data_IF_104420842929
#
_entry.id   IF_104420842929
#
_cell.length_a   1.000
_cell.length_b   1.000
_cell.length_c   1.000
_cell.angle_alpha   90.00
_cell.angle_beta   90.00
_cell.angle_gamma   90.00
#
_symmetry.space_group_name_H-M   'P 1'
#
loop_
_entity.id
_entity.type
_entity.pdbx_description
1 polymer ?
#
# COMPACT_ATOMS: atom_id res chain seq x y z
N UNK A 1 0.33 21.27 15.01
CA UNK A 1 -0.46 21.34 16.46
C UNK A 1 0.85 20.59 17.45
N UNK A 2 0.50 19.10 16.92
CA UNK A 2 1.34 18.54 18.41
C UNK A 2 2.70 18.59 18.40
N UNK A 3 3.54 19.23 17.44
CA UNK A 3 4.79 19.67 17.40
C UNK A 3 5.50 20.68 18.48
N UNK A 4 4.20 21.88 18.63
CA UNK A 4 3.73 23.11 19.61
C UNK A 4 3.76 22.65 20.98
N UNK A 5 2.76 21.62 21.49
CA UNK A 5 2.35 21.57 22.29
C UNK A 5 3.09 20.11 23.24
N UNK A 6 4.00 19.46 22.03
CA UNK A 6 4.43 18.19 22.89
C UNK A 6 5.47 18.01 22.70
N UNK A 7 6.19 18.86 21.71
CA UNK A 7 7.85 18.96 21.41
C UNK A 7 7.78 17.70 20.30
N UNK A 8 8.79 17.09 20.18
CA UNK A 8 9.28 16.32 18.81
C UNK A 8 8.17 14.45 18.89
N UNK A 9 7.54 14.63 18.24
CA UNK A 9 6.71 13.33 18.25
C UNK A 9 7.30 12.21 18.64
N UNK A 10 7.08 10.66 19.33
CA UNK A 10 7.88 10.09 19.32
C UNK A 10 7.54 8.73 17.59
N UNK A 11 8.48 7.92 17.65
CA UNK A 11 8.43 7.03 16.61
C UNK A 11 6.88 6.62 16.59
N UNK A 12 6.47 6.08 17.53
CA UNK A 12 5.21 5.48 17.33
C UNK A 12 4.13 6.78 16.53
N UNK A 13 4.08 7.47 17.74
CA UNK A 13 3.47 9.27 16.82
C UNK A 13 3.70 9.23 15.63
N UNK A 14 4.64 9.15 15.26
CA UNK A 14 5.03 9.44 13.57
C UNK A 14 4.53 8.04 12.68
N UNK A 15 4.67 7.06 13.40
CA UNK A 15 4.06 5.83 12.35
C UNK A 15 2.12 5.62 12.34
N UNK A 16 1.81 6.47 13.47
CA UNK A 16 0.69 6.84 13.51
C UNK A 16 0.14 7.04 12.49
N UNK A 17 0.92 8.32 12.50
CA UNK A 17 0.76 9.53 11.07
C UNK A 17 1.12 8.59 9.50
N UNK A 18 1.74 8.31 9.49
CA UNK A 18 1.97 7.16 8.25
C UNK A 18 0.80 6.27 7.86
N UNK A 19 0.66 5.31 9.14
CA UNK A 19 -0.69 4.66 9.14
C UNK A 19 -1.79 5.36 8.55
N UNK A 20 -2.11 6.74 9.06
CA UNK A 20 -3.30 7.66 8.68
C UNK A 20 -3.15 8.17 7.25
N UNK A 21 -2.61 8.29 6.62
CA UNK A 21 -1.93 8.89 5.27
C UNK A 21 -2.22 7.97 4.66
N UNK A 22 -1.66 6.52 4.95
CA UNK A 22 -1.96 4.92 4.10
C UNK A 22 -3.66 4.98 3.86
N UNK A 23 -4.44 5.14 4.96
CA UNK A 23 -5.57 4.91 5.28
C UNK A 23 -6.34 5.57 3.72
N UNK A 24 -6.01 7.24 4.18
CA UNK A 24 -6.61 8.21 2.96
C UNK A 24 -6.55 7.54 1.46
N UNK A 25 -5.17 7.16 1.46
CA UNK A 25 -5.00 6.69 0.37
C UNK A 25 -5.73 5.72 -0.23
N UNK A 26 -5.55 4.37 0.63
CA UNK A 26 -7.03 3.25 0.77
C UNK A 26 -8.51 3.85 -0.12
N UNK A 27 -8.62 4.89 1.07
CA UNK A 27 -9.91 5.45 1.00
C UNK A 27 -10.27 5.83 -0.52
N UNK A 28 -9.51 6.55 -1.30
CA UNK A 28 -9.63 7.19 -2.46
C UNK A 28 -10.06 6.18 -3.62
N UNK A 29 -9.22 4.74 -3.08
CA UNK A 29 -9.03 3.76 -4.08
C UNK A 29 -10.23 2.53 -3.84
N UNK A 30 -11.31 2.82 -3.05
CA UNK A 30 -12.09 2.14 -2.05
C UNK A 30 -11.61 1.20 -1.44
N UNK A 31 -10.17 0.54 -1.49
CA UNK A 31 -9.43 -0.35 -0.32
C UNK A 31 -10.57 0.03 1.25
N UNK A 32 -10.47 -0.99 1.61
CA UNK A 32 -10.87 -1.50 2.94
C UNK A 32 -10.08 -2.61 3.42
N UNK A 33 -9.62 -3.15 3.11
CA UNK A 33 -8.87 -4.26 3.69
C UNK A 33 -7.54 -4.19 3.16
N UNK A 34 -6.46 -3.97 4.16
CA UNK A 34 -4.86 -4.61 3.96
C UNK A 34 -4.18 -5.20 4.81
N UNK A 35 -3.11 -6.38 4.83
CA UNK A 35 -3.24 -7.42 5.42
C UNK A 35 -2.33 -7.83 4.92
N UNK A 36 -1.32 -8.86 5.88
CA UNK A 36 0.11 -9.84 5.25
C UNK A 36 -0.92 -11.01 4.95
N UNK A 37 -0.15 -11.67 4.00
CA UNK A 37 -0.49 -12.61 3.32
C UNK A 37 0.94 -13.69 3.21
N UNK A 38 1.19 -13.91 4.08
CA UNK A 38 2.89 -14.88 3.93
C UNK A 38 3.90 -13.57 3.80
N UNK A 39 4.72 -13.79 2.88
CA UNK A 39 5.48 -12.44 2.76
C UNK A 39 4.97 -11.79 1.42
N UNK A 40 3.77 -12.12 1.35
CA UNK A 40 3.17 -10.87 0.43
C UNK A 40 1.89 -10.01 1.14
N UNK A 41 1.62 -8.39 0.85
CA UNK A 41 0.62 -7.99 1.13
C UNK A 41 -0.67 -8.12 0.77
N UNK A 42 -1.78 -8.06 0.65
CA UNK A 42 -3.26 -8.23 0.54
C UNK A 42 -3.41 -6.91 0.70
N UNK A 43 -3.93 -6.53 -0.91
CA UNK A 43 -5.12 -5.26 -0.84
C UNK A 43 -6.16 -5.34 -1.36
N UNK A 44 -7.12 -5.07 -0.99
CA UNK A 44 -8.87 -5.27 -1.46
C UNK A 44 -9.88 -4.28 -0.64
N UNK A 45 -10.59 -4.35 -1.42
CA UNK A 45 -11.00 -4.25 -3.11
C UNK A 45 -10.32 -3.16 -3.69
N UNK A 46 -9.17 -3.46 -4.93
CA UNK A 46 -9.01 -2.63 -5.54
C UNK A 46 -9.27 -2.91 -6.89
N UNK A 47 -9.92 -2.28 -7.47
CA UNK A 47 -10.54 -2.41 -9.09
C UNK A 47 -9.50 -1.85 -9.56
N UNK A 48 -8.55 -2.62 -10.59
CA UNK A 48 -8.19 -1.89 -11.58
C UNK A 48 -8.49 -2.04 -13.20
N UNK A 49 -8.18 -1.24 -14.21
CA UNK A 49 -8.26 -1.16 -15.66
C UNK A 49 -7.11 -2.18 -16.13
N UNK A 50 -7.02 -3.07 -16.96
CA UNK A 50 -6.51 -3.67 -17.83
C UNK A 50 -5.12 -2.90 -17.94
N UNK A 51 -5.24 -1.87 -18.52
CA UNK A 51 -3.84 -0.80 -18.68
C UNK A 51 -2.85 -1.19 -17.30
N UNK A 52 -3.98 -0.73 -15.83
CA UNK A 52 -3.08 -1.03 -14.93
C UNK A 52 -2.82 -2.14 -14.53
N UNK A 53 -3.66 -3.29 -14.87
CA UNK A 53 -3.03 -4.79 -14.42
C UNK A 53 -1.82 -4.94 -14.96
N UNK A 54 -1.55 -4.53 -16.40
CA UNK A 54 -0.41 -4.55 -17.36
C UNK A 54 0.56 -3.75 -16.32
N UNK A 55 0.35 -2.57 -15.93
CA UNK A 55 1.57 -1.91 -15.38
C UNK A 55 1.72 -2.33 -14.20
N UNK A 56 0.97 -2.84 -13.29
CA UNK A 56 0.92 -3.72 -12.11
C UNK A 56 2.09 -4.88 -12.01
N UNK A 57 2.02 -5.63 -13.37
CA UNK A 57 2.89 -6.82 -13.31
C UNK A 57 4.18 -5.85 -14.14
N UNK A 58 4.13 -5.17 -14.83
CA UNK A 58 5.66 -4.34 -15.30
C UNK A 58 6.34 -4.10 -13.75
N UNK A 59 5.89 -3.37 -12.75
CA UNK A 59 6.11 -2.23 -12.02
C UNK A 59 6.66 -3.30 -11.04
N UNK A 60 6.20 -4.43 -10.34
CA UNK A 60 5.87 -5.16 -9.17
C UNK A 60 5.97 -6.74 -9.79
N UNK A 61 6.97 -7.29 -9.81
CA UNK A 61 7.28 -8.74 -10.50
C UNK A 61 6.77 -9.48 -9.34
N UNK A 62 5.89 -10.12 -9.80
CA UNK A 62 5.32 -11.24 -8.53
C UNK A 62 4.02 -10.98 -7.95
N UNK A 63 3.57 -9.81 -8.33
CA UNK A 63 2.64 -9.05 -8.38
C UNK A 63 0.96 -9.82 -8.87
N UNK A 64 0.43 -10.40 -8.19
CA UNK A 64 -0.90 -10.97 -8.74
C UNK A 64 -2.11 -9.94 -8.52
N UNK A 65 -2.93 -10.07 -9.31
CA UNK A 65 -4.39 -9.35 -9.55
C UNK A 65 -5.53 -10.65 -9.58
N UNK A 66 -6.21 -10.73 -8.61
CA UNK A 66 -7.65 -11.98 -9.21
C UNK A 66 -8.77 -10.94 -9.17
N UNK A 67 -9.02 -10.63 -10.18
CA UNK A 67 -10.22 -10.25 -11.04
C UNK A 67 -11.37 -9.83 -10.02
N UNK A 68 -11.76 -11.83 -9.96
CA UNK A 68 -13.40 -11.84 -9.20
C UNK A 68 -13.20 -11.38 -8.05
N UNK A 69 -11.92 -11.47 -6.98
CA UNK A 69 -12.52 -10.60 -5.66
C UNK A 69 -11.76 -9.06 -5.61
N UNK A 70 -11.29 -8.80 -7.08
CA UNK A 70 -10.60 -6.94 -6.74
C UNK A 70 -9.18 -6.89 -6.18
N UNK A 71 -9.00 -8.42 -5.91
CA UNK A 71 -7.38 -8.75 -4.89
C UNK A 71 -6.33 -8.02 -5.53
N UNK A 72 -5.62 -7.60 -4.83
CA UNK A 72 -3.85 -7.19 -5.45
C UNK A 72 -3.43 -8.19 -4.13
N UNK A 73 -2.39 -8.80 -4.69
CA UNK A 73 -1.52 -9.54 -3.82
C UNK A 73 0.36 -8.86 -4.11
N UNK A 74 0.79 -8.22 -3.41
CA UNK A 74 2.18 -7.43 -3.50
C UNK A 74 2.98 -8.52 -3.11
N UNK A 75 4.44 -8.41 -3.37
CA UNK A 75 5.22 -9.51 -2.62
C UNK A 75 6.09 -8.14 -1.91
N UNK A 76 6.39 -8.23 -0.85
CA UNK A 76 6.91 -7.55 0.15
C UNK A 76 8.42 -7.54 -0.39
N UNK A 77 8.78 -6.25 -0.83
CA UNK A 77 10.79 -6.31 -0.87
C UNK A 77 11.62 -6.50 0.18
N UNK A 78 12.67 -6.75 -0.17
CA UNK A 78 13.65 -7.18 1.10
C UNK A 78 14.11 -5.58 0.81
N UNK A 79 14.95 -5.62 1.76
CA UNK A 79 15.97 -4.55 2.22
C UNK A 79 16.87 -4.16 1.73
N UNK A 80 17.72 -5.42 1.15
CA UNK A 80 18.73 -5.80 0.33
C UNK A 80 18.48 -6.94 -0.43
N UNK A 81 19.95 -7.36 -0.82
CA UNK A 81 19.78 -8.32 -1.46
C UNK A 81 19.03 -10.13 -0.85
N UNK A 82 19.50 -11.02 -1.77
CA UNK A 82 18.88 -12.65 -1.14
C UNK A 82 19.36 -12.84 0.15
N UNK A 83 18.38 -13.08 1.23
CA UNK A 83 18.49 -13.53 2.34
C UNK A 83 18.13 -12.17 3.60
N UNK A 84 17.93 -11.00 2.77
CA UNK A 84 17.72 -10.05 3.68
C UNK A 84 16.07 -9.69 4.34
N UNK A 85 16.40 -9.88 5.51
CA UNK A 85 14.76 -9.10 6.13
C UNK A 85 13.93 -8.29 5.12
N UNK A 86 12.55 -8.62 5.51
CA UNK A 86 11.41 -7.81 4.38
C UNK A 86 11.45 -6.06 4.91
N UNK A 87 10.91 -5.49 4.25
CA UNK A 87 10.30 -4.09 4.53
C UNK A 87 9.66 -4.18 5.84
N UNK A 88 9.90 -3.51 6.81
CA UNK A 88 8.91 -3.20 7.84
C UNK A 88 8.81 -1.89 8.19
N UNK A 89 7.81 -1.95 9.44
CA UNK A 89 6.95 -0.42 9.72
C UNK A 89 7.26 0.62 8.59
N UNK A 90 7.59 1.80 9.22
CA UNK A 90 7.34 2.81 8.45
C UNK A 90 8.07 2.63 6.54
N UNK A 91 8.64 2.05 6.09
CA UNK A 91 9.33 1.73 4.97
C UNK A 91 8.10 0.45 4.56
N UNK A 92 7.52 -0.15 4.64
CA UNK A 92 6.76 -0.95 4.11
C UNK A 92 5.18 -0.10 3.78
N UNK A 93 5.04 0.78 4.89
CA UNK A 93 3.91 2.08 5.15
C UNK A 93 4.34 3.03 4.21
N UNK A 94 5.44 3.31 3.48
CA UNK A 94 5.66 4.14 2.59
C UNK A 94 5.79 3.19 1.00
N UNK A 95 6.29 2.74 1.30
CA UNK A 95 6.05 1.26 -0.26
C UNK A 95 4.70 0.88 -0.47
N UNK A 96 3.83 0.60 0.35
CA UNK A 96 2.15 0.62 0.20
C UNK A 96 1.54 2.01 -0.36
N UNK A 97 2.12 3.62 0.47
CA UNK A 97 1.89 4.78 0.02
C UNK A 97 2.07 4.68 -1.36
N UNK A 98 3.60 4.24 -1.95
CA UNK A 98 3.78 4.47 -3.08
C UNK A 98 3.71 3.71 -4.25
N UNK A 99 2.97 2.60 -3.81
CA UNK A 99 1.81 1.67 -4.46
C UNK A 99 0.94 2.05 -4.99
N UNK A 100 0.29 2.63 -4.01
CA UNK A 100 -1.57 3.29 -4.21
C UNK A 100 -1.43 4.39 -4.80
N UNK A 101 -0.12 5.58 -4.98
CA UNK A 101 -0.02 7.07 -5.80
C UNK A 101 0.51 5.89 -7.15
N UNK A 102 1.18 5.40 -7.26
CA UNK A 102 1.20 4.85 -8.85
C UNK A 102 0.17 3.91 -9.60
N UNK A 103 -0.58 3.48 -8.84
CA UNK A 103 -2.17 3.09 -9.00
C UNK A 103 -2.76 4.00 -9.40
N UNK A 104 -3.69 4.05 -10.28
CA UNK A 104 -4.98 5.51 -10.35
C UNK A 104 -6.22 4.76 -9.81
N UNK A 105 -7.14 5.51 -8.72
CA UNK A 105 -8.26 5.15 -8.55
C UNK A 105 -8.97 4.92 -10.18
N UNK A 106 -10.46 4.65 -10.20
CA UNK A 106 -10.95 4.37 -11.10
C UNK A 106 -11.35 6.01 -11.57
N UNK A 107 -11.52 6.29 -12.37
CA UNK A 107 -12.62 7.55 -12.60
C UNK A 107 -13.96 7.62 -12.41
N UNK A 108 -14.67 8.07 -11.50
CA UNK A 108 -16.04 7.74 -10.95
C UNK A 108 -16.24 6.75 -10.24
N UNK A 109 -16.85 6.92 -8.38
CA UNK A 109 -16.86 6.37 -7.99
C UNK A 109 -18.10 7.04 -7.21
N UNK A 110 -18.84 8.35 -8.21
CA UNK A 110 -19.85 9.55 -7.70
C UNK A 110 -20.76 8.92 -8.76
N UNK A 111 -21.44 7.80 -8.43
CA UNK A 111 -22.95 7.73 -9.56
C UNK A 111 -24.50 7.70 -7.87
#
# INVERSE_FOLDING_TARGET
ELNDRYGEPPEQTQRLAAIARLRIRCREHGVTEVGLAGESVKVSPLLLLDSEQVRLARLYKAANYRATTHTVTLPIPRTAGMGSPRLRDNELIDYLVAFLTTIKPPESLDA
#
